data_IF_704890817551
#
_entry.id   IF_704890817551
#
_cell.length_a   1.000
_cell.length_b   1.000
_cell.length_c   1.000
_cell.angle_alpha   90.00
_cell.angle_beta   90.00
_cell.angle_gamma   90.00
#
_symmetry.space_group_name_H-M   'P 1'
#
loop_
_entity.id
_entity.type
_entity.pdbx_description
1 polymer ?
#
# COMPACT_ATOMS: atom_id res chain seq x y z
N UNK A 1 0.21 -1.06 12.88
CA UNK A 1 -0.65 -1.05 14.11
C UNK A 1 -0.11 -1.86 15.38
N UNK A 2 -0.29 -3.29 15.24
CA UNK A 2 0.31 -4.01 16.77
C UNK A 2 1.34 -3.43 17.62
N UNK A 3 2.70 -3.21 17.09
CA UNK A 3 3.69 -2.81 16.96
C UNK A 3 3.90 -1.37 17.99
N UNK A 4 2.91 -0.18 17.83
CA UNK A 4 3.01 0.76 18.44
C UNK A 4 3.06 0.76 19.92
N UNK A 5 4.13 1.38 20.21
CA UNK A 5 3.89 1.72 22.09
C UNK A 5 2.38 2.64 22.19
N UNK A 6 1.79 2.07 23.13
CA UNK A 6 1.02 3.09 23.64
C UNK A 6 0.95 2.81 25.53
N UNK A 7 1.53 3.93 25.96
CA UNK A 7 0.86 3.91 27.57
C UNK A 7 -0.76 4.63 27.53
N UNK A 8 -1.35 4.04 28.32
CA UNK A 8 -2.87 4.29 28.99
C UNK A 8 -2.95 4.63 30.70
N UNK A 9 -2.84 5.90 30.56
CA UNK A 9 -2.80 6.60 32.41
C UNK A 9 -4.57 6.62 32.12
N UNK A 10 -4.94 5.83 33.37
CA UNK A 10 -6.31 5.75 33.80
C UNK A 10 -6.15 6.69 35.45
N UNK A 11 -7.54 7.60 35.39
CA UNK A 11 -7.59 8.64 36.37
C UNK A 11 -6.35 9.24 36.86
N UNK A 12 -5.86 10.09 35.92
CA UNK A 12 -4.99 11.04 36.37
C UNK A 12 -4.87 11.51 37.11
N UNK A 13 -3.63 12.30 38.37
CA UNK A 13 -4.16 12.83 39.10
C UNK A 13 -4.97 13.11 40.29
N UNK A 14 -5.77 11.25 40.16
CA UNK A 14 -6.51 11.12 41.31
C UNK A 14 -5.42 10.43 42.45
N UNK A 15 -5.79 9.89 43.73
CA UNK A 15 -5.34 8.87 44.43
C UNK A 15 -5.29 7.50 43.58
N UNK A 16 -5.87 7.00 43.16
CA UNK A 16 -6.22 5.97 42.12
C UNK A 16 -5.50 5.64 40.92
N UNK A 17 -4.79 6.58 40.35
CA UNK A 17 -3.74 6.96 39.34
C UNK A 17 -3.42 5.34 39.03
N UNK A 18 -3.21 5.27 37.54
CA UNK A 18 -2.31 4.05 37.50
C UNK A 18 -2.05 4.00 35.23
N UNK A 19 -1.35 3.87 35.19
CA UNK A 19 -0.31 4.14 34.47
C UNK A 19 0.22 2.67 33.88
N UNK A 20 -0.65 2.29 32.23
CA UNK A 20 -0.09 1.31 31.98
C UNK A 20 0.32 0.89 30.70
N UNK A 21 1.58 0.67 30.18
CA UNK A 21 2.45 0.56 29.24
C UNK A 21 2.81 -0.78 28.21
N UNK A 22 2.65 -0.87 26.81
CA UNK A 22 2.92 -2.17 25.89
C UNK A 22 2.77 -1.38 24.53
N UNK A 23 2.34 -2.96 23.88
CA UNK A 23 2.06 -2.64 22.32
C UNK A 23 0.78 -2.13 22.06
N UNK A 24 0.29 -1.67 21.22
CA UNK A 24 -0.93 -1.52 20.46
C UNK A 24 -1.84 -3.21 20.62
N UNK A 25 -0.76 -4.28 20.02
CA UNK A 25 -1.39 -5.96 20.46
C UNK A 25 -1.48 -5.95 21.94
N UNK A 26 -0.57 -6.07 22.75
CA UNK A 26 -0.56 -6.38 23.62
C UNK A 26 -1.99 -5.68 24.71
N UNK A 27 -2.02 -4.19 24.44
CA UNK A 27 -3.08 -3.73 25.12
C UNK A 27 -4.66 -3.88 24.80
N UNK A 28 -4.92 -4.56 23.25
CA UNK A 28 -6.11 -4.34 22.53
C UNK A 28 -7.20 -4.99 23.31
N UNK A 29 -6.78 -5.82 23.95
CA UNK A 29 -7.93 -6.99 25.07
C UNK A 29 -7.76 -6.83 26.06
N UNK A 30 -7.45 -5.48 26.56
CA UNK A 30 -7.55 -5.11 27.93
C UNK A 30 -8.66 -3.94 28.43
N UNK A 31 -9.02 -4.07 29.30
CA UNK A 31 -10.13 -3.16 29.37
C UNK A 31 -9.54 -2.03 30.41
N UNK A 32 -9.81 -0.77 30.22
CA UNK A 32 -9.56 0.55 30.82
C UNK A 32 -10.67 1.30 31.43
N UNK A 33 -10.43 1.99 32.00
CA UNK A 33 -10.85 3.29 33.00
C UNK A 33 -11.46 4.02 32.01
N UNK A 34 -12.58 4.62 31.71
CA UNK A 34 -13.90 5.67 31.16
C UNK A 34 -12.95 7.02 31.22
N UNK A 35 -12.78 7.35 32.55
CA UNK A 35 -11.59 8.51 32.74
C UNK A 35 -10.03 8.06 32.28
N UNK A 36 -9.92 7.80 30.89
CA UNK A 36 -8.31 7.33 30.32
C UNK A 36 -8.35 8.18 29.51
N UNK A 37 -6.72 8.30 28.92
CA UNK A 37 -6.16 8.86 27.94
C UNK A 37 -4.88 7.74 27.32
N UNK A 38 -4.81 8.09 26.32
CA UNK A 38 -3.72 6.96 25.22
C UNK A 38 -2.80 8.10 24.84
N UNK A 39 -1.87 7.55 24.93
CA UNK A 39 -0.27 8.16 24.41
C UNK A 39 0.02 7.25 23.45
N UNK A 40 0.02 7.63 22.29
CA UNK A 40 1.02 6.25 21.11
C UNK A 40 1.71 6.95 20.17
N UNK A 41 2.90 6.09 20.71
CA UNK A 41 4.15 7.08 20.43
C UNK A 41 4.94 5.88 18.68
N UNK A 42 4.70 7.00 17.53
CA UNK A 42 5.15 5.93 16.37
C UNK A 42 6.68 5.54 16.94
N UNK A 43 7.22 4.23 16.44
CA UNK A 43 8.63 3.97 16.90
C UNK A 43 9.51 4.78 15.77
N UNK A 44 9.16 4.63 14.85
CA UNK A 44 9.53 5.47 13.43
C UNK A 44 9.33 6.57 12.86
N UNK A 45 9.50 7.50 13.51
CA UNK A 45 9.15 8.84 13.49
C UNK A 45 10.14 9.34 11.97
N UNK A 46 11.06 8.91 11.78
CA UNK A 46 12.00 8.63 10.54
C UNK A 46 12.02 7.71 9.27
N UNK A 47 9.79 7.84 9.43
CA UNK A 47 9.56 7.01 8.10
C UNK A 47 10.01 8.27 6.44
N UNK A 48 10.30 7.22 5.80
CA UNK A 48 10.58 7.94 4.16
C UNK A 48 9.47 8.19 3.97
N UNK A 49 9.64 9.36 3.67
CA UNK A 49 8.08 10.20 3.04
C UNK A 49 7.98 10.22 1.27
N UNK A 50 9.39 10.03 1.09
CA UNK A 50 9.54 10.14 -0.48
C UNK A 50 9.72 8.81 -0.73
N UNK A 51 9.15 8.84 -2.26
CA UNK A 51 9.41 7.41 -3.63
C UNK A 51 10.80 7.36 -3.55
N UNK A 52 10.68 6.16 -4.09
CA UNK A 52 11.82 5.84 -4.67
C UNK A 52 12.74 4.87 -3.17
N UNK A 53 12.02 4.22 -2.91
CA UNK A 53 12.03 3.07 -1.60
C UNK A 53 13.51 2.01 -2.25
N UNK A 54 14.77 1.94 -1.93
CA UNK A 54 15.67 0.92 -2.11
C UNK A 54 15.07 -0.18 -2.24
N UNK A 55 15.31 -1.03 -3.53
CA UNK A 55 14.77 -2.44 -4.01
C UNK A 55 15.18 -3.46 -3.31
N UNK A 56 16.18 -3.60 -2.12
CA UNK A 56 16.22 -4.41 -1.19
C UNK A 56 14.89 -4.47 0.09
N UNK A 57 14.55 -3.57 -0.08
CA UNK A 57 12.89 -3.45 1.03
C UNK A 57 12.28 -4.22 0.64
N UNK A 58 12.16 -4.71 -0.58
CA UNK A 58 10.89 -5.34 -1.05
C UNK A 58 11.63 -7.13 -1.08
N UNK A 59 10.41 -7.93 -0.76
CA UNK A 59 10.66 -9.17 -0.58
C UNK A 59 10.46 -9.47 -2.05
N UNK A 60 11.20 -9.90 -3.14
CA UNK A 60 11.05 -10.63 -4.00
C UNK A 60 11.18 -12.01 -4.83
N UNK A 61 11.20 -13.09 -3.71
CA UNK A 61 11.13 -14.87 -3.94
C UNK A 61 11.13 -15.21 -3.02
N UNK A 62 9.52 -16.40 -2.75
CA UNK A 62 9.18 -17.38 -1.94
C UNK A 62 9.82 -17.96 -2.12
N UNK A 63 11.07 -18.56 -3.04
CA UNK A 63 11.91 -19.96 -3.14
C UNK A 63 13.50 -19.50 -3.48
N UNK A 64 14.48 -20.06 -3.50
CA UNK A 64 15.69 -19.97 -4.12
C UNK A 64 15.56 -20.45 -5.87
N UNK A 65 16.01 -19.46 -6.33
CA UNK A 65 15.52 -19.37 -7.91
C UNK A 65 14.44 -18.41 -8.27
N UNK A 66 13.30 -18.57 -8.01
CA UNK A 66 12.30 -17.69 -8.67
C UNK A 66 11.76 -16.66 -7.41
N UNK A 67 12.32 -15.32 -8.59
CA UNK A 67 12.50 -14.24 -8.21
C UNK A 67 11.28 -13.36 -9.27
N UNK A 68 10.34 -12.85 -8.76
CA UNK A 68 8.92 -12.32 -9.13
C UNK A 68 9.85 -10.96 -9.85
N UNK A 69 9.09 -10.55 -10.81
CA UNK A 69 9.62 -9.17 -11.71
C UNK A 69 9.17 -8.04 -10.63
N UNK A 70 10.08 -6.79 -10.78
CA UNK A 70 9.66 -5.66 -9.71
C UNK A 70 9.90 -4.22 -10.82
N UNK A 71 9.45 -3.29 -10.57
CA UNK A 71 9.58 -2.37 -10.52
C UNK A 71 11.14 -1.48 -10.34
N UNK A 72 12.20 -1.74 -11.20
CA UNK A 72 12.91 -0.77 -10.05
C UNK A 72 12.85 0.29 -9.75
N UNK A 73 13.91 0.54 -8.44
CA UNK A 73 13.62 2.32 -7.56
C UNK A 73 13.82 3.43 -8.61
N UNK A 74 14.75 3.02 -9.25
CA UNK A 74 14.91 3.97 -10.57
C UNK A 74 13.32 5.06 -11.26
N UNK A 75 13.04 3.86 -11.99
CA UNK A 75 11.87 3.60 -12.81
C UNK A 75 10.65 4.26 -11.71
N UNK A 76 10.56 3.28 -10.83
CA UNK A 76 9.36 3.50 -10.02
C UNK A 76 9.38 5.08 -9.51
N UNK A 77 10.72 5.29 -9.71
CA UNK A 77 10.74 6.97 -9.07
C UNK A 77 9.98 8.05 -9.86
N UNK A 78 11.00 7.34 -11.04
CA UNK A 78 10.14 8.82 -12.03
C UNK A 78 8.60 8.20 -12.70
N UNK A 79 8.13 7.40 -12.64
CA UNK A 79 6.74 6.81 -12.53
C UNK A 79 5.72 7.08 -11.61
N UNK A 80 5.79 7.17 -9.97
CA UNK A 80 5.29 8.12 -8.76
C UNK A 80 5.68 9.58 -9.45
N UNK A 81 7.03 10.04 -9.87
CA UNK A 81 6.51 12.08 -9.98
C UNK A 81 5.85 12.06 -10.80
N UNK A 82 5.53 11.24 -12.13
CA UNK A 82 4.72 11.39 -13.34
C UNK A 82 3.66 11.46 -13.27
N UNK A 83 3.20 10.30 -11.55
CA UNK A 83 1.67 10.24 -11.57
C UNK A 83 0.50 11.30 -10.49
N UNK A 84 2.09 11.78 -10.10
CA UNK A 84 1.50 13.01 -8.99
C UNK A 84 0.33 13.13 -8.12
N UNK A 85 0.79 11.79 -7.36
CA UNK A 85 -0.43 11.57 -6.42
C UNK A 85 -0.48 12.59 -5.82
N UNK A 86 -2.16 12.31 -5.17
CA UNK A 86 -2.59 13.39 -3.86
C UNK A 86 -2.54 12.47 -2.56
N UNK A 87 -2.78 12.89 -1.49
CA UNK A 87 -2.87 12.39 -0.03
C UNK A 87 -4.20 11.62 -0.11
N UNK A 88 -5.05 12.03 -1.53
CA UNK A 88 -6.64 11.11 -0.87
C UNK A 88 -6.86 10.63 -2.21
N UNK A 89 -6.09 9.94 -3.07
CA UNK A 89 -5.87 9.76 -4.52
C UNK A 89 -6.66 8.18 -4.54
N UNK A 90 -7.34 7.72 -5.25
CA UNK A 90 -7.64 6.31 -5.12
C UNK A 90 -6.84 5.72 -6.59
N UNK A 91 -6.24 4.73 -6.35
CA UNK A 91 -5.05 4.71 -7.10
C UNK A 91 -5.26 2.86 -7.51
N UNK A 92 -5.09 2.55 -8.75
CA UNK A 92 -4.75 1.35 -9.24
C UNK A 92 -3.63 1.05 -9.66
N UNK A 93 -3.06 0.03 -9.51
CA UNK A 93 -1.72 -0.58 -9.61
C UNK A 93 -1.86 -1.71 -10.81
N UNK A 94 -2.04 -2.32 -11.88
CA UNK A 94 -2.56 -3.55 -12.47
C UNK A 94 -0.93 -4.02 -12.88
N UNK A 95 -0.99 -5.34 -12.75
CA UNK A 95 0.27 -6.08 -12.67
C UNK A 95 1.32 -5.68 -11.39
N UNK A 96 0.86 -5.80 -10.10
CA UNK A 96 1.27 -5.55 -9.20
C UNK A 96 2.72 -6.09 -8.80
N UNK A 97 2.88 -7.42 -9.51
CA UNK A 97 4.03 -8.26 -9.04
C UNK A 97 4.56 -8.46 -7.45
N UNK A 98 5.32 -7.88 -7.11
CA UNK A 98 5.91 -7.80 -5.60
C UNK A 98 5.02 -6.77 -5.26
N UNK A 99 4.27 -5.77 -5.69
CA UNK A 99 3.65 -4.57 -5.17
C UNK A 99 4.35 -3.28 -4.78
N UNK A 100 5.69 -3.43 -5.49
CA UNK A 100 6.23 -2.10 -5.07
C UNK A 100 6.05 -0.46 -5.22
N UNK A 101 5.50 -0.89 -6.20
CA UNK A 101 4.46 0.68 -6.58
C UNK A 101 3.51 0.90 -5.92
N UNK A 102 2.30 -0.39 -6.03
CA UNK A 102 1.28 -0.16 -4.99
C UNK A 102 1.71 0.57 -3.66
N UNK A 103 2.92 0.05 -3.07
CA UNK A 103 3.22 0.38 -1.63
C UNK A 103 3.78 1.75 -2.02
N UNK A 104 4.55 2.20 -2.36
CA UNK A 104 5.12 3.71 -2.50
C UNK A 104 3.78 4.36 -3.24
N UNK A 105 2.93 4.44 -4.11
CA UNK A 105 1.64 4.65 -4.08
C UNK A 105 0.61 4.92 -2.34
N UNK A 106 0.61 3.54 -1.74
CA UNK A 106 0.10 3.74 -0.95
C UNK A 106 0.42 4.35 0.42
N UNK A 107 1.79 5.08 0.54
CA UNK A 107 2.34 5.54 2.11
C UNK A 107 2.32 7.02 1.21
N UNK A 108 2.35 7.64 -0.19
CA UNK A 108 1.93 8.97 -0.55
C UNK A 108 0.23 8.88 -0.74
N UNK A 109 -0.56 8.09 -0.99
CA UNK A 109 -2.16 8.49 -0.33
C UNK A 109 -2.12 8.27 0.57
N UNK A 110 -1.96 8.87 1.52
CA UNK A 110 -2.03 8.10 3.36
C UNK A 110 -3.11 8.39 3.35
N UNK A 111 -4.29 9.17 3.12
CA UNK A 111 -5.68 9.38 3.19
C UNK A 111 -6.50 8.62 2.35
N UNK A 112 -6.05 8.15 0.97
CA UNK A 112 -6.61 7.71 -0.12
C UNK A 112 -6.53 6.14 0.07
N UNK A 113 -6.78 5.16 -1.32
CA UNK A 113 -6.72 3.86 -1.55
C UNK A 113 -5.88 3.70 -2.45
N UNK A 114 -5.33 2.23 -2.53
CA UNK A 114 -4.98 1.67 -3.71
C UNK A 114 -4.83 0.17 -4.10
N UNK A 115 -5.55 -0.10 -5.18
CA UNK A 115 -5.64 -1.68 -5.45
C UNK A 115 -5.13 -1.57 -6.70
N UNK A 116 -4.40 -2.98 -5.76
CA UNK A 116 -3.27 -3.95 -6.45
C UNK A 116 -3.69 -5.14 -7.11
N UNK A 117 -4.00 -5.08 -8.55
CA UNK A 117 -4.22 -6.21 -9.37
C UNK A 117 -3.07 -7.09 -9.35
N UNK A 118 -3.12 -8.15 -9.07
CA UNK A 118 -2.22 -9.17 -9.65
C UNK A 118 -3.00 -11.15 -9.96
N UNK A 119 -2.54 -11.26 -10.85
CA UNK A 119 -3.22 -12.67 -11.37
C UNK A 119 -2.06 -13.62 -10.36
N UNK A 120 -0.87 -14.28 -10.13
CA UNK A 120 0.37 -14.87 -10.58
C UNK A 120 -0.13 -15.14 -8.65
N UNK A 121 -0.50 -16.36 -8.26
CA UNK A 121 -0.29 -16.45 -6.38
C UNK A 121 0.99 -16.06 -6.19
N UNK A 122 2.42 -16.25 -6.58
CA UNK A 122 3.24 -15.91 -5.74
C UNK A 122 3.57 -14.86 -5.29
N UNK A 123 3.21 -13.97 -6.71
CA UNK A 123 3.25 -12.35 -6.56
C UNK A 123 2.54 -11.52 -5.77
N UNK A 124 1.08 -12.35 -5.60
CA UNK A 124 0.20 -11.92 -4.03
C UNK A 124 0.61 -12.01 -2.88
N UNK A 125 0.95 -13.43 -2.75
CA UNK A 125 1.61 -13.36 -1.63
C UNK A 125 3.18 -12.73 -1.41
N UNK A 126 3.48 -12.36 -1.92
CA UNK A 126 4.96 -11.27 -1.92
C UNK A 126 4.37 -9.91 -1.47
N UNK A 127 3.17 -9.43 -1.94
CA UNK A 127 2.68 -8.33 -2.28
C UNK A 127 1.95 -7.76 -1.12
N UNK A 128 1.46 -9.08 -0.65
CA UNK A 128 0.70 -8.90 0.85
C UNK A 128 1.95 -9.08 2.53
N UNK A 129 3.23 -10.21 1.90
CA UNK A 129 4.16 -9.95 2.99
C UNK A 129 4.67 -8.15 2.92
N UNK A 130 5.30 -7.81 1.70
CA UNK A 130 5.66 -6.32 1.30
C UNK A 130 4.77 -5.29 2.56
N UNK A 131 3.49 -5.33 1.91
CA UNK A 131 2.16 -4.68 2.94
C UNK A 131 2.44 -4.78 4.08
N UNK A 132 2.47 -5.60 4.45
CA UNK A 132 2.44 -5.67 5.95
C UNK A 132 3.44 -4.96 6.75
N UNK A 133 4.83 -5.75 5.67
CA UNK A 133 6.08 -5.17 6.20
C UNK A 133 6.39 -3.49 6.27
N UNK A 134 5.15 -2.90 5.92
CA UNK A 134 5.77 -1.49 5.23
C UNK A 134 4.63 -0.47 6.09
N UNK A 135 3.61 -1.50 6.56
CA UNK A 135 2.11 -1.17 6.70
C UNK A 135 1.63 -0.15 6.36
N UNK A 136 1.44 -0.91 4.71
CA UNK A 136 0.73 0.09 3.75
C UNK A 136 -0.82 -0.45 4.42
N UNK A 137 -1.66 0.04 4.81
CA UNK A 137 -3.11 -0.35 5.45
C UNK A 137 -3.85 0.05 4.49
N UNK A 138 -4.04 1.44 3.54
CA UNK A 138 -4.81 2.05 2.32
C UNK A 138 -4.53 1.15 1.31
N UNK A 139 -3.49 -0.20 1.24
CA UNK A 139 -3.10 -0.84 -0.09
C UNK A 139 -4.31 -2.36 0.17
N UNK A 140 -5.16 -2.55 -1.02
CA UNK A 140 -6.16 -3.68 -1.16
C UNK A 140 -5.66 -4.51 -2.22
N UNK A 141 -5.29 -5.93 -1.87
CA UNK A 141 -5.25 -6.68 -2.81
C UNK A 141 -6.85 -7.07 -3.72
N UNK A 142 -5.85 -7.48 -5.17
CA UNK A 142 -7.16 -7.52 -5.86
C UNK A 142 -6.86 -9.13 -7.17
N UNK A 143 -7.30 -10.60 -6.42
CA UNK A 143 -6.60 -11.58 -7.51
C UNK A 143 -7.15 -11.81 -9.10
N UNK A 144 -6.57 -11.98 -9.57
CA UNK A 144 -7.18 -12.14 -10.81
C UNK A 144 -6.36 -10.88 -12.13
N UNK A 145 -7.25 -11.43 -13.72
CA UNK A 145 -6.48 -10.17 -14.25
C UNK A 145 -7.22 -9.08 -14.75
N UNK A 146 -6.94 -7.84 -14.68
CA UNK A 146 -7.50 -6.52 -15.68
C UNK A 146 -7.92 -6.50 -17.07
N UNK A 147 -8.64 -6.42 -17.64
CA UNK A 147 -9.57 -5.46 -17.00
C UNK A 147 -10.62 -6.22 -16.30
N UNK A 148 -11.37 -7.56 -15.78
CA UNK A 148 -11.81 -8.21 -15.85
C UNK A 148 -12.25 -8.03 -14.00
N UNK A 149 -11.36 -7.86 -13.61
CA UNK A 149 -11.43 -7.62 -12.15
C UNK A 149 -11.80 -6.44 -11.10
N UNK A 150 -11.35 -5.60 -12.45
CA UNK A 150 -11.28 -4.04 -12.22
C UNK A 150 -12.96 -3.32 -12.37
N UNK A 151 -13.31 -4.11 -12.82
CA UNK A 151 -14.92 -3.81 -13.21
C UNK A 151 -15.82 -3.01 -11.89
N UNK A 152 -15.89 -3.93 -11.14
CA UNK A 152 -16.82 -3.43 -9.34
C UNK A 152 -15.21 -2.56 -8.67
N UNK A 153 -14.43 -2.55 -8.87
CA UNK A 153 -13.56 -1.57 -8.17
C UNK A 153 -14.11 0.23 -8.21
N UNK A 154 -13.78 0.78 -7.06
CA UNK A 154 -13.78 2.46 -7.46
C UNK A 154 -13.25 2.71 -8.48
N UNK A 155 -14.25 3.73 -8.91
CA UNK A 155 -12.92 4.90 -9.95
C UNK A 155 -11.76 5.86 -9.77
N UNK A 156 -10.89 5.22 -10.55
CA UNK A 156 -9.30 5.63 -10.24
C UNK A 156 -9.31 7.02 -10.53
N UNK A 157 -8.94 7.91 -9.74
CA UNK A 157 -7.94 8.89 -9.78
C UNK A 157 -6.65 8.95 -10.71
N UNK A 158 -5.91 7.94 -10.20
CA UNK A 158 -4.41 7.38 -11.03
C UNK A 158 -4.44 6.08 -10.91
N UNK A 159 -3.57 5.77 -12.21
CA UNK A 159 -3.45 4.27 -12.51
C UNK A 159 -1.92 4.21 -12.98
N UNK A 160 -1.66 3.44 -12.35
CA UNK A 160 -0.20 2.11 -13.09
C UNK A 160 -0.29 1.50 -13.74
N UNK A 161 0.14 0.91 -14.74
CA UNK A 161 0.25 0.18 -15.71
C UNK A 161 1.63 -0.67 -15.44
N UNK A 162 1.59 -2.11 -15.02
CA UNK A 162 3.06 -2.48 -15.19
C UNK A 162 3.04 -3.52 -15.46
N UNK A 163 2.42 -4.29 -15.70
CA UNK A 163 1.84 -5.41 -16.68
C UNK A 163 0.38 -5.65 -16.89
N UNK A 164 -0.17 -6.04 -18.32
CA UNK A 164 -1.47 -5.57 -18.74
C UNK A 164 -1.45 -6.74 -19.48
N UNK A 165 -0.93 -7.73 -19.44
CA UNK A 165 -0.44 -9.30 -19.95
C UNK A 165 -1.48 -9.19 -21.68
N UNK A 166 -1.25 -8.13 -22.41
CA UNK A 166 -1.67 -7.79 -23.79
C UNK A 166 -2.69 -7.20 -24.10
N UNK A 167 -4.24 -6.77 -22.63
CA UNK A 167 -5.50 -6.14 -22.93
C UNK A 167 -4.92 -4.49 -22.62
N UNK A 168 -3.91 -3.83 -22.78
CA UNK A 168 -3.70 -2.49 -22.33
C UNK A 168 -4.69 -1.65 -23.24
N UNK A 169 -5.23 -2.00 -24.14
CA UNK A 169 -6.85 -1.13 -24.82
C UNK A 169 -8.08 -1.26 -23.72
N UNK A 170 -8.43 -2.63 -23.57
CA UNK A 170 -9.64 -2.92 -22.78
C UNK A 170 -9.28 -2.10 -21.52
N UNK A 171 -7.96 -2.28 -20.88
CA UNK A 171 -7.62 -1.70 -19.72
C UNK A 171 -8.13 -0.17 -19.91
N UNK A 172 -7.32 0.80 -20.50
CA UNK A 172 -7.63 2.05 -20.65
C UNK A 172 -8.81 2.56 -20.80
N UNK A 173 -9.52 1.63 -21.75
CA UNK A 173 -11.10 2.00 -22.26
C UNK A 173 -12.12 2.03 -20.90
N UNK A 174 -11.41 0.88 -19.94
CA UNK A 174 -12.39 0.81 -18.58
C UNK A 174 -11.83 1.84 -17.77
N UNK A 175 -10.59 2.09 -17.54
CA UNK A 175 -10.24 3.48 -16.77
C UNK A 175 -10.78 4.67 -16.95
N UNK A 176 -11.07 5.46 -18.71
CA UNK A 176 -11.47 6.46 -19.10
C UNK A 176 -13.10 6.21 -19.07
N UNK A 177 -13.70 5.06 -19.01
CA UNK A 177 -15.48 4.65 -19.21
C UNK A 177 -15.37 5.51 -17.36
N UNK A 178 -14.53 4.57 -16.30
CA UNK A 178 -15.26 4.99 -14.64
C UNK A 178 -14.65 6.51 -14.59
N UNK A 179 -13.22 7.04 -14.86
CA UNK A 179 -12.95 8.06 -14.90
C UNK A 179 -11.94 8.78 -16.28
N UNK A 180 -13.15 9.31 -17.06
CA UNK A 180 -12.72 10.44 -17.73
C UNK A 180 -10.96 11.20 -17.56
N UNK A 181 -11.01 11.45 -16.61
CA UNK A 181 -9.69 12.42 -15.83
C UNK A 181 -9.01 11.54 -15.67
N UNK A 182 -8.63 10.48 -15.45
CA UNK A 182 -7.67 9.11 -14.85
C UNK A 182 -6.74 10.27 -15.22
N UNK A 183 -5.27 10.10 -14.20
CA UNK A 183 -3.83 10.34 -14.53
C UNK A 183 -3.41 8.84 -14.75
N UNK A 184 -2.37 8.30 -15.99
CA UNK A 184 -2.17 7.07 -16.00
C UNK A 184 -0.72 7.05 -16.58
N UNK A 185 0.06 6.60 -16.06
CA UNK A 185 1.42 6.07 -16.25
C UNK A 185 1.98 4.40 -16.59
N UNK A 186 1.66 4.21 -17.71
CA UNK A 186 2.39 3.02 -17.92
C UNK A 186 4.47 2.40 -18.02
N UNK A 187 4.90 1.26 -17.89
CA UNK A 187 6.21 0.75 -18.41
C UNK A 187 5.64 -0.19 -19.66
N UNK A 188 6.46 0.19 -20.68
CA UNK A 188 6.85 -0.47 -21.65
C UNK A 188 8.35 -1.24 -21.79
N UNK A 189 8.16 -2.32 -22.38
CA UNK A 189 9.48 -2.93 -22.51
C UNK A 189 10.09 -2.31 -24.03
N UNK A 190 9.23 -2.92 -25.11
CA UNK A 190 8.76 -2.37 -26.20
C UNK A 190 8.09 -1.76 -26.57
N UNK A 191 7.97 -1.32 -27.82
CA UNK A 191 7.17 -0.12 -28.71
C UNK A 191 6.20 -0.65 -29.13
N UNK A 192 6.12 -1.85 -29.29
CA UNK A 192 5.58 -2.53 -30.48
C UNK A 192 4.27 -2.86 -30.16
#
# INVERSE_FOLDING_TARGET
LGQVRVSVGERLSYPDERITRGTAAELAERTFDKLSVALLENPSPDAVVTHGLPDERFQRSLAPGHVVPMTKSEVRSVCLSKLQLTADAVCWDVGAGTGSVAIEMALQAARGSVWAIEREADALTLLEQNRAAFGAENLRLVSGSAPEVCRDLPAPTHAFLGGTGGQVREILQLLLEKNPHVRIVATAVTLE
#
